data_IF_831255707564
#
_entry.id   IF_831255707564
#
_cell.length_a   1.000
_cell.length_b   1.000
_cell.length_c   1.000
_cell.angle_alpha   90.00
_cell.angle_beta   90.00
_cell.angle_gamma   90.00
#
_symmetry.space_group_name_H-M   'P 1'
#
loop_
_entity.id
_entity.type
_entity.pdbx_description
1 polymer ?
#
# COMPACT_ATOMS: atom_id res chain seq x y z
N UNK A 1 8.39 -5.98 -11.24
CA UNK A 1 9.78 -6.63 -11.60
C UNK A 1 10.05 -7.62 -10.31
N UNK A 2 10.96 -8.34 -11.11
CA UNK A 2 10.97 -9.63 -10.31
C UNK A 2 12.34 -9.03 -8.95
N UNK A 3 12.66 -9.55 -8.05
CA UNK A 3 13.36 -9.37 -6.93
C UNK A 3 14.27 -10.44 -6.60
N UNK A 4 15.48 -10.00 -6.46
CA UNK A 4 15.89 -11.76 -5.87
C UNK A 4 16.48 -11.41 -4.33
N UNK A 5 15.53 -11.51 -3.12
CA UNK A 5 15.68 -11.91 -1.85
C UNK A 5 17.22 -12.32 -1.25
N UNK A 6 18.02 -11.75 -0.91
CA UNK A 6 19.23 -12.52 -0.05
C UNK A 6 18.85 -12.02 1.68
N UNK A 7 18.59 -13.51 2.51
CA UNK A 7 18.96 -13.18 3.77
C UNK A 7 20.26 -13.74 4.23
N UNK A 8 20.75 -12.93 5.02
CA UNK A 8 22.07 -13.09 5.49
C UNK A 8 22.58 -12.69 6.71
N UNK A 9 23.14 -14.37 7.45
CA UNK A 9 23.26 -13.88 8.57
C UNK A 9 24.83 -13.58 8.85
N UNK A 10 24.52 -12.56 9.79
CA UNK A 10 25.78 -12.02 10.33
C UNK A 10 25.96 -11.97 11.68
N UNK A 11 26.99 -12.11 12.49
CA UNK A 11 27.72 -11.33 13.63
C UNK A 11 27.56 -9.81 14.09
N UNK A 12 27.10 -9.36 14.76
CA UNK A 12 26.91 -8.29 15.30
C UNK A 12 29.07 -7.61 14.84
N UNK A 13 29.38 -6.63 14.93
CA UNK A 13 28.81 -5.07 14.32
C UNK A 13 28.75 -4.90 12.77
N UNK A 14 28.26 -6.42 11.97
CA UNK A 14 29.03 -6.26 10.83
C UNK A 14 28.28 -5.22 10.06
N UNK A 15 26.86 -5.77 10.42
CA UNK A 15 25.34 -5.11 9.28
C UNK A 15 25.60 -4.22 8.49
N UNK A 16 26.07 -2.93 9.32
CA UNK A 16 25.78 -1.60 8.43
C UNK A 16 27.29 -1.78 7.15
N UNK A 17 28.11 -2.01 7.92
CA UNK A 17 29.13 -2.66 6.76
C UNK A 17 28.77 -3.36 5.22
N UNK A 18 28.25 -4.17 5.60
CA UNK A 18 27.03 -5.31 4.86
C UNK A 18 26.22 -4.48 3.65
N UNK A 19 25.13 -3.83 4.75
CA UNK A 19 24.61 -2.95 3.76
C UNK A 19 25.00 -1.97 2.27
N UNK A 20 26.53 -1.68 3.23
CA UNK A 20 27.07 -0.67 2.35
C UNK A 20 27.65 -1.57 1.02
N UNK A 21 28.05 -2.94 1.67
CA UNK A 21 29.06 -3.28 0.32
C UNK A 21 28.00 -4.25 -0.30
N UNK A 22 26.93 -4.30 -0.04
CA UNK A 22 25.63 -5.02 -0.95
C UNK A 22 25.25 -4.03 -1.53
N UNK A 23 25.22 -2.61 -1.17
CA UNK A 23 24.33 -1.47 -1.79
C UNK A 23 25.43 -1.19 -3.13
N UNK A 24 26.46 -1.95 -2.95
CA UNK A 24 27.41 -1.76 -4.04
C UNK A 24 27.48 -2.41 -5.03
N UNK A 25 26.58 -3.61 -4.69
CA UNK A 25 26.42 -4.58 -5.42
C UNK A 25 25.14 -4.84 -5.72
N UNK A 26 24.35 -3.30 -5.67
CA UNK A 26 22.72 -3.05 -6.47
C UNK A 26 21.68 -3.42 -6.10
N UNK A 27 22.52 -3.93 -4.30
CA UNK A 27 21.29 -3.82 -3.51
C UNK A 27 20.41 -2.64 -3.13
N UNK A 28 19.32 -2.17 -3.05
CA UNK A 28 18.24 -1.51 -3.11
C UNK A 28 17.65 -0.84 -1.85
N UNK A 29 17.23 -2.28 -1.00
CA UNK A 29 16.54 -2.27 -0.13
C UNK A 29 17.03 -3.68 0.97
N UNK A 30 16.85 -2.78 2.08
CA UNK A 30 17.43 -3.78 3.45
C UNK A 30 16.47 -3.54 4.83
N UNK A 31 16.38 -4.81 5.38
CA UNK A 31 15.88 -4.80 6.93
C UNK A 31 16.28 -5.73 7.54
N UNK A 32 16.82 -5.09 8.69
CA UNK A 32 17.16 -5.86 9.69
C UNK A 32 16.57 -6.20 9.99
N UNK A 33 16.75 -7.82 10.87
CA UNK A 33 16.05 -8.92 11.82
C UNK A 33 17.32 -9.19 12.79
N UNK A 34 16.90 -9.93 13.58
CA UNK A 34 17.46 -10.38 14.80
C UNK A 34 19.15 -11.01 14.65
N UNK A 35 18.86 -12.14 13.31
CA UNK A 35 19.99 -13.11 12.84
C UNK A 35 20.56 -12.22 11.96
N UNK A 36 20.51 -11.37 11.51
CA UNK A 36 21.54 -10.49 10.43
C UNK A 36 20.37 -9.78 9.54
N UNK A 37 20.75 -10.13 7.98
CA UNK A 37 19.68 -8.82 7.51
C UNK A 37 19.10 -9.75 6.27
N UNK A 38 18.14 -9.14 5.60
CA UNK A 38 17.44 -9.09 4.43
C UNK A 38 18.14 -8.30 3.43
N UNK A 39 18.32 -8.49 2.56
CA UNK A 39 18.26 -7.43 1.17
C UNK A 39 17.91 -8.02 -0.12
N UNK A 40 17.43 -7.06 -0.80
CA UNK A 40 16.64 -6.82 -1.80
C UNK A 40 17.30 -6.63 -3.36
N UNK A 41 17.61 -7.38 -4.64
CA UNK A 41 18.14 -6.51 -5.75
C UNK A 41 17.07 -6.87 -6.68
N UNK A 42 16.67 -6.18 -7.77
CA UNK A 42 16.48 -6.31 -9.12
C UNK A 42 17.17 -7.62 -9.54
N UNK A 43 16.16 -8.64 -9.81
CA UNK A 43 16.74 -10.34 -10.45
C UNK A 43 17.73 -9.89 -11.32
N UNK A 44 17.18 -9.14 -12.07
CA UNK A 44 18.25 -8.64 -13.78
C UNK A 44 19.95 -8.40 -13.09
N UNK A 45 19.81 -7.89 -12.03
CA UNK A 45 21.60 -7.41 -11.39
C UNK A 45 22.16 -7.94 -10.10
N UNK A 46 21.80 -9.22 -9.69
CA UNK A 46 21.73 -10.25 -9.02
C UNK A 46 23.03 -10.92 -9.34
N UNK A 47 24.00 -11.00 -8.90
CA UNK A 47 25.14 -12.18 -9.16
C UNK A 47 25.71 -12.70 -8.13
N UNK A 48 25.61 -14.17 -8.06
CA UNK A 48 25.92 -14.77 -7.24
C UNK A 48 27.59 -15.35 -7.21
N UNK A 49 28.18 -14.55 -8.28
CA UNK A 49 29.86 -14.72 -8.44
C UNK A 49 30.03 -13.56 -7.01
N UNK A 50 29.60 -12.22 -7.59
CA UNK A 50 29.83 -11.39 -6.55
C UNK A 50 29.68 -11.29 -5.19
N UNK A 51 28.58 -12.05 -4.14
CA UNK A 51 28.20 -12.56 -3.13
C UNK A 51 29.33 -13.29 -2.40
N UNK A 52 29.59 -14.40 -3.81
CA UNK A 52 30.95 -15.39 -3.29
C UNK A 52 32.45 -14.47 -3.23
N UNK A 53 32.75 -13.40 -3.95
CA UNK A 53 33.75 -13.18 -3.18
C UNK A 53 33.88 -11.92 -2.40
N UNK A 54 32.58 -11.22 -1.80
CA UNK A 54 32.02 -10.71 -1.29
C UNK A 54 32.40 -11.64 0.24
N UNK A 55 32.00 -12.78 0.16
CA UNK A 55 31.77 -13.44 1.16
C UNK A 55 33.37 -14.20 1.30
N UNK A 56 34.20 -14.64 0.75
CA UNK A 56 35.56 -14.74 1.05
C UNK A 56 36.52 -13.54 1.38
N UNK A 57 36.32 -12.08 1.04
CA UNK A 57 36.71 -10.97 1.34
C UNK A 57 36.51 -10.70 3.18
N UNK A 58 35.38 -11.17 3.84
CA UNK A 58 35.35 -11.09 5.10
C UNK A 58 35.37 -12.12 5.92
N UNK A 59 35.37 -13.49 5.02
CA UNK A 59 35.57 -14.70 5.78
C UNK A 59 36.42 -15.11 7.09
N UNK A 60 37.69 -14.25 7.06
CA UNK A 60 38.53 -14.33 8.49
C UNK A 60 37.63 -13.25 9.58
N UNK A 61 36.61 -12.29 9.21
CA UNK A 61 36.43 -11.45 9.81
C UNK A 61 34.74 -11.72 10.66
N UNK A 62 33.86 -12.63 9.93
CA UNK A 62 32.82 -12.40 10.03
C UNK A 62 31.91 -13.86 9.63
N UNK A 63 30.88 -14.32 10.42
CA UNK A 63 30.78 -15.54 9.67
C UNK A 63 29.40 -14.55 8.95
N UNK A 64 29.55 -15.08 7.70
CA UNK A 64 28.71 -14.69 6.48
C UNK A 64 28.15 -16.07 6.02
N UNK A 65 27.07 -16.14 6.56
CA UNK A 65 26.24 -17.51 5.71
C UNK A 65 24.98 -16.78 5.40
N UNK A 66 24.61 -16.96 3.69
CA UNK A 66 23.96 -16.47 3.00
C UNK A 66 22.53 -17.54 2.50
N UNK A 67 21.97 -17.46 2.03
CA UNK A 67 20.50 -17.78 1.39
C UNK A 67 19.93 -16.97 0.49
N UNK A 68 19.46 -17.39 -0.82
CA UNK A 68 18.92 -16.46 -1.69
C UNK A 68 17.38 -17.02 -2.26
N UNK A 69 16.28 -16.41 -2.64
CA UNK A 69 15.26 -17.08 -2.95
C UNK A 69 14.88 -15.86 -4.35
N UNK A 70 14.89 -16.25 -5.89
CA UNK A 70 13.67 -15.20 -6.24
C UNK A 70 12.22 -15.16 -5.63
N UNK A 71 12.18 -13.77 -5.60
CA UNK A 71 10.69 -13.04 -5.90
C UNK A 71 9.97 -12.99 -7.56
N UNK A 72 8.95 -13.67 -7.63
CA UNK A 72 7.83 -13.09 -9.65
C UNK A 72 7.72 -11.77 -8.69
N UNK A 73 7.42 -11.35 -10.06
CA UNK A 73 6.67 -10.25 -9.83
C UNK A 73 5.31 -10.30 -9.74
N UNK A 74 5.04 -9.38 -8.21
CA UNK A 74 4.19 -9.68 -7.63
C UNK A 74 3.33 -8.62 -8.28
N UNK A 75 1.78 -8.30 -8.63
CA UNK A 75 1.00 -7.05 -8.97
C UNK A 75 0.42 -7.24 -7.80
N UNK A 76 1.36 -6.13 -6.89
CA UNK A 76 1.04 -5.71 -5.23
C UNK A 76 -0.06 -4.39 -5.15
N UNK A 77 -0.51 -4.16 -6.37
CA UNK A 77 -1.68 -3.33 -6.49
C UNK A 77 -2.98 -4.01 -6.68
N UNK A 78 -3.06 -5.35 -6.89
CA UNK A 78 -4.08 -6.41 -7.08
C UNK A 78 -4.30 -7.22 -5.39
N UNK A 79 -3.08 -7.43 -5.46
CA UNK A 79 -3.35 -7.93 -3.27
C UNK A 79 -3.49 -6.96 -2.79
N UNK A 80 -3.20 -5.88 -3.19
CA UNK A 80 -3.93 -4.82 -2.10
C UNK A 80 -5.48 -4.71 -2.06
N UNK A 81 -5.61 -4.42 -3.47
CA UNK A 81 -7.00 -4.01 -3.67
C UNK A 81 -8.29 -5.49 -3.58
N UNK A 82 -7.33 -6.12 -3.42
CA UNK A 82 -8.26 -7.44 -2.62
C UNK A 82 -8.13 -7.61 -1.33
N UNK A 83 -7.79 -7.24 -0.62
CA UNK A 83 -7.44 -7.06 1.01
C UNK A 83 -8.01 -5.52 1.42
N UNK A 84 -8.79 -4.48 0.43
CA UNK A 84 -9.51 -3.44 0.88
C UNK A 84 -10.74 -3.79 0.92
N UNK A 85 -11.34 -3.92 2.08
CA UNK A 85 -12.77 -3.86 2.25
C UNK A 85 -13.48 -2.84 2.41
N UNK A 86 -14.60 -3.30 1.83
CA UNK A 86 -15.65 -1.75 2.00
C UNK A 86 -16.00 -1.04 2.97
N UNK A 87 -16.49 0.12 3.69
CA UNK A 87 -17.03 0.08 5.02
C UNK A 87 -18.48 0.44 4.54
N UNK A 88 -18.71 0.13 5.59
CA UNK A 88 -20.22 -0.28 6.15
C UNK A 88 -21.03 0.78 7.25
N UNK A 89 -21.41 1.41 7.25
CA UNK A 89 -22.05 2.60 7.88
C UNK A 89 -23.53 2.34 8.96
N UNK A 90 -24.05 1.99 9.68
CA UNK A 90 -25.10 1.64 9.91
C UNK A 90 -26.04 1.11 9.07
N UNK A 91 -26.08 0.18 8.00
CA UNK A 91 -26.77 -0.59 6.56
C UNK A 91 -26.88 0.53 6.16
N UNK A 92 -26.76 1.84 6.35
CA UNK A 92 -27.73 2.93 5.36
C UNK A 92 -26.22 3.67 3.95
N UNK A 93 -25.43 3.63 4.73
CA UNK A 93 -24.23 4.38 3.71
C UNK A 93 -23.13 2.89 3.56
N UNK A 94 -22.49 3.01 2.44
CA UNK A 94 -21.41 1.99 1.78
C UNK A 94 -20.24 3.27 1.09
N UNK A 95 -18.76 2.92 1.61
CA UNK A 95 -17.82 3.98 1.13
C UNK A 95 -17.22 2.52 0.54
N UNK A 96 -17.37 2.46 -0.85
CA UNK A 96 -16.11 1.89 -1.65
C UNK A 96 -15.46 2.22 -2.57
N UNK A 97 -14.68 1.16 -2.80
CA UNK A 97 -13.67 1.32 -4.66
C UNK A 97 -14.32 1.04 -5.53
N UNK A 98 -13.74 1.41 -6.52
CA UNK A 98 -14.56 1.31 -8.09
C UNK A 98 -14.28 -0.81 -8.38
N UNK A 99 -13.52 -0.94 -7.68
CA UNK A 99 -13.02 -2.31 -7.68
C UNK A 99 -14.24 -3.43 -7.17
N UNK A 100 -14.83 -2.71 -5.97
CA UNK A 100 -15.82 -3.40 -5.21
C UNK A 100 -17.45 -3.40 -5.82
N UNK A 101 -17.60 -4.98 -6.17
CA UNK A 101 -19.19 -5.14 -6.63
C UNK A 101 -20.04 -3.86 -6.02
N UNK A 102 -21.25 -3.04 -6.45
CA UNK A 102 -22.67 -2.35 -5.82
C UNK A 102 -23.17 -2.87 -5.18
N UNK A 103 -23.98 -2.51 -4.06
CA UNK A 103 -25.00 -3.27 -3.15
C UNK A 103 -25.65 -2.09 -3.22
N UNK A 104 -26.99 -2.46 -3.75
CA UNK A 104 -28.42 -1.54 -4.10
C UNK A 104 -28.87 -1.22 -2.46
N UNK A 105 -29.20 -2.50 -1.66
CA UNK A 105 -29.39 -2.42 -0.57
C UNK A 105 -28.84 -1.21 0.28
N UNK A 106 -27.85 -0.20 0.04
CA UNK A 106 -27.22 1.09 0.88
C UNK A 106 -28.15 1.92 0.15
N UNK A 107 -28.95 2.67 1.02
CA UNK A 107 -29.23 4.41 0.86
C UNK A 107 -28.42 5.01 0.07
N UNK A 108 -27.10 5.18 0.47
CA UNK A 108 -25.54 5.67 0.24
C UNK A 108 -25.22 4.83 -0.35
N UNK A 109 -24.05 5.33 -1.56
CA UNK A 109 -23.16 4.89 -2.29
C UNK A 109 -22.31 5.53 -2.27
N UNK A 110 -20.80 5.64 -1.54
CA UNK A 110 -19.84 6.87 -1.93
C UNK A 110 -18.45 6.22 -2.21
N UNK A 111 -18.32 5.95 -3.52
CA UNK A 111 -17.40 5.72 -4.53
C UNK A 111 -15.86 6.55 -4.36
N UNK A 112 -15.08 6.07 -3.59
CA UNK A 112 -13.33 6.40 -3.83
C UNK A 112 -12.99 5.56 -3.91
N UNK A 113 -11.37 6.45 -5.08
CA UNK A 113 -10.62 5.35 -5.27
C UNK A 113 -9.27 5.75 -4.34
N UNK A 114 -9.10 4.64 -3.23
CA UNK A 114 -8.04 4.67 -2.40
C UNK A 114 -6.50 5.38 -2.50
N UNK A 115 -6.55 5.51 -3.29
CA UNK A 115 -4.94 6.13 -4.09
C UNK A 115 -4.83 7.51 -2.95
N UNK A 116 -3.71 8.51 -3.34
CA UNK A 116 -3.71 9.56 -2.77
C UNK A 116 -4.90 10.58 -2.22
N UNK A 117 -6.26 9.70 -1.77
CA UNK A 117 -7.34 10.46 -1.05
C UNK A 117 -7.44 10.26 0.74
N UNK A 118 -7.07 11.24 1.11
CA UNK A 118 -7.54 11.09 2.79
C UNK A 118 -9.34 11.20 3.13
N UNK A 119 -9.49 10.79 4.32
CA UNK A 119 -11.02 10.49 4.38
C UNK A 119 -11.90 9.19 3.57
N UNK A 120 -10.97 8.01 3.06
CA UNK A 120 -11.95 7.09 2.55
C UNK A 120 -12.69 6.02 3.25
N UNK A 121 -12.57 6.95 4.74
CA UNK A 121 -13.40 5.86 5.90
C UNK A 121 -12.79 4.99 6.86
N UNK A 122 -11.44 4.50 6.29
CA UNK A 122 -10.41 3.36 6.85
C UNK A 122 -9.74 3.71 8.08
N UNK A 123 -10.04 5.58 8.95
CA UNK A 123 -9.27 5.68 9.50
C UNK A 123 -10.67 6.23 10.65
N UNK A 124 -10.78 6.14 11.60
CA UNK A 124 -11.68 6.31 12.42
C UNK A 124 -12.69 7.40 12.49
N UNK A 125 -11.96 8.63 12.72
CA UNK A 125 -12.18 9.66 12.56
C UNK A 125 -12.96 10.15 11.54
N UNK A 126 -12.81 10.02 10.05
CA UNK A 126 -13.86 10.14 9.23
C UNK A 126 -15.34 9.07 9.23
N UNK A 127 -14.86 7.46 10.13
CA UNK A 127 -16.18 6.59 10.20
C UNK A 127 -17.16 7.76 11.23
N UNK A 128 -16.51 8.47 12.15
CA UNK A 128 -17.16 8.59 12.58
C UNK A 128 -17.71 10.00 12.38
N UNK A 129 -17.32 10.43 11.65
CA UNK A 129 -17.83 11.84 11.32
C UNK A 129 -19.10 11.63 9.98
N UNK A 130 -18.61 10.53 9.14
CA UNK A 130 -19.66 9.95 8.34
C UNK A 130 -20.89 9.77 9.04
N UNK A 131 -21.04 8.64 10.40
CA UNK A 131 -21.99 8.39 11.41
C UNK A 131 -22.66 9.67 12.53
N UNK A 132 -21.71 10.88 12.05
CA UNK A 132 -22.69 11.88 12.93
C UNK A 132 -23.67 12.52 11.88
N UNK A 133 -23.22 12.66 10.69
CA UNK A 133 -23.80 13.14 9.47
C UNK A 133 -24.80 12.26 9.01
N UNK A 134 -24.83 11.01 9.02
CA UNK A 134 -26.27 10.02 8.83
C UNK A 134 -27.20 10.34 9.97
N UNK A 135 -27.03 10.58 10.78
CA UNK A 135 -27.81 10.82 12.02
C UNK A 135 -28.34 12.37 12.07
N UNK A 136 -27.87 13.35 11.05
CA UNK A 136 -28.43 14.26 11.10
C UNK A 136 -29.64 14.83 10.30
N UNK A 137 -30.76 15.09 10.28
CA UNK A 137 -32.18 15.59 9.93
C UNK A 137 -31.72 15.88 8.03
N UNK A 138 -32.38 16.04 7.14
CA UNK A 138 -32.60 16.60 5.63
C UNK A 138 -32.60 17.92 5.96
N UNK A 139 -32.22 18.71 4.71
CA UNK A 139 -31.62 18.58 3.85
C UNK A 139 -30.00 18.61 4.26
N UNK A 140 -29.31 18.82 5.13
CA UNK A 140 -28.16 18.89 5.84
C UNK A 140 -27.52 17.60 5.30
N UNK A 141 -27.64 16.64 5.83
CA UNK A 141 -27.49 15.52 5.12
C UNK A 141 -27.30 15.16 3.92
N UNK A 142 -28.05 15.54 3.22
CA UNK A 142 -27.76 15.25 1.34
C UNK A 142 -26.54 16.17 1.30
N UNK A 143 -26.41 17.09 1.45
CA UNK A 143 -25.61 18.47 1.44
C UNK A 143 -24.20 17.88 1.54
N UNK A 144 -23.89 17.21 3.02
CA UNK A 144 -23.06 17.27 3.59
C UNK A 144 -22.43 15.68 3.31
N UNK A 145 -22.75 14.56 2.55
CA UNK A 145 -22.39 13.17 1.83
C UNK A 145 -22.09 13.53 0.48
N UNK A 146 -22.70 14.81 -0.08
CA UNK A 146 -21.93 15.13 -1.53
C UNK A 146 -20.43 15.99 -0.82
N UNK A 147 -20.39 16.67 0.05
CA UNK A 147 -19.70 17.82 0.46
C UNK A 147 -17.97 16.92 0.67
N UNK A 148 -18.18 15.57 1.99
CA UNK A 148 -17.35 14.70 1.85
C UNK A 148 -16.98 13.98 0.87
N UNK A 149 -17.66 13.58 -0.55
CA UNK A 149 -16.84 12.88 -1.19
C UNK A 149 -15.96 13.94 -1.86
N UNK A 150 -17.05 14.99 -2.05
CA UNK A 150 -15.81 16.05 -2.89
C UNK A 150 -14.25 16.35 -2.21
N UNK A 151 -14.33 16.47 -1.08
CA UNK A 151 -13.50 17.10 -0.04
C UNK A 151 -11.86 16.03 -0.09
N UNK A 152 -12.67 14.50 -0.09
CA UNK A 152 -11.84 13.22 -0.43
C UNK A 152 -10.27 13.56 -1.11
N UNK A 153 -10.08 14.72 -2.17
CA UNK A 153 -9.31 15.07 -3.41
C UNK A 153 -9.35 16.55 -2.76
N UNK A 154 -7.99 16.91 -2.72
CA UNK A 154 -7.38 18.35 -2.43
C UNK A 154 -6.50 18.55 -4.00
N UNK A 155 -5.65 17.60 -4.06
CA UNK A 155 -4.84 17.62 -4.84
C UNK A 155 -4.53 16.94 -6.54
N UNK A 156 -5.49 17.30 -7.34
CA UNK A 156 -4.94 17.02 -9.04
C UNK A 156 -5.21 18.04 -9.94
N UNK A 157 -4.21 18.77 -10.72
CA UNK A 157 -4.63 19.79 -11.62
C UNK A 157 -5.76 19.27 -12.79
N UNK A 158 -6.42 20.51 -12.71
CA UNK A 158 -7.89 20.70 -13.69
C UNK A 158 -7.34 20.31 -15.28
N UNK A 159 -6.86 18.84 -15.26
CA UNK A 159 -6.06 18.45 -17.10
C UNK A 159 -7.97 17.53 -17.50
N UNK A 160 -8.63 18.38 -17.95
CA UNK A 160 -9.74 17.96 -18.47
C UNK A 160 -9.85 16.84 -19.95
N UNK A 161 -9.31 15.32 -19.07
CA UNK A 161 -9.60 14.51 -19.91
C UNK A 161 -9.72 12.98 -19.19
N UNK A 162 -10.42 13.29 -17.95
CA UNK A 162 -10.54 11.98 -17.63
C UNK A 162 -11.97 12.14 -16.87
N UNK A 163 -13.54 12.10 -16.98
CA UNK A 163 -14.90 12.26 -16.64
C UNK A 163 -15.19 10.99 -15.44
N UNK A 164 -14.27 10.05 -15.50
CA UNK A 164 -14.24 8.79 -14.79
C UNK A 164 -14.10 8.59 -13.31
N UNK A 165 -13.46 9.70 -13.06
CA UNK A 165 -12.70 9.58 -11.54
C UNK A 165 -13.44 10.85 -10.17
N UNK A 166 -14.41 11.30 -10.39
CA UNK A 166 -15.19 12.26 -9.25
C UNK A 166 -15.63 10.86 -8.75
N UNK A 167 -15.61 11.14 -7.22
CA UNK A 167 -16.12 9.99 -6.14
C UNK A 167 -17.96 10.47 -6.20
N UNK A 168 -18.43 9.42 -6.78
CA UNK A 168 -19.66 9.44 -7.09
C UNK A 168 -20.41 8.76 -6.36
N UNK A 169 -21.69 9.59 -6.14
CA UNK A 169 -22.80 9.62 -4.79
C UNK A 169 -23.81 9.09 -5.86
N UNK A 170 -24.06 7.50 -5.47
CA UNK A 170 -24.81 7.01 -6.31
C UNK A 170 -26.24 6.66 -4.58
N UNK A 171 -27.28 7.49 -4.83
CA UNK A 171 -28.46 7.61 -3.39
C UNK A 171 -29.37 5.84 -4.53
N UNK A 172 -29.53 4.82 -3.78
CA UNK A 172 -30.96 4.36 -4.09
C UNK A 172 -31.96 4.21 -3.78
N UNK A 173 -32.47 5.23 -4.01
CA UNK A 173 -33.97 5.61 -3.44
C UNK A 173 -34.96 5.77 -4.81
N UNK A 174 -36.24 5.65 -4.42
CA UNK A 174 -37.21 6.58 -5.52
C UNK A 174 -37.27 7.85 -5.59
#
# INVERSE_FOLDING_TARGET
MEYTELSLKITPPFSEIMMAELSALGFESFVEVESGLLAYVPSTQFSETALQELQKQYASQCLFVYTYQHIPAQNWNEVWEADYAPIELEGICRVRSLFHLPRPDFLYEIIIQPRMAFGTGHHATTALMLGLILNHPAPFKKVWIRAVARQCWPFWPKKRAQTRYWPLIRTNGP
#
